data_IF_461506879542
#
_entry.id   IF_461506879542
#
_cell.length_a   1.000
_cell.length_b   1.000
_cell.length_c   1.000
_cell.angle_alpha   90.00
_cell.angle_beta   90.00
_cell.angle_gamma   90.00
#
_symmetry.space_group_name_H-M   'P 1'
#
loop_
_entity.id
_entity.type
_entity.pdbx_description
1 polymer ?
#
# COMPACT_ATOMS: atom_id res chain seq x y z
N UNK A 1 7.69 45.16 -5.45
CA UNK A 1 7.00 44.05 -5.85
C UNK A 1 6.97 42.94 -5.06
N UNK A 2 6.05 42.36 -4.82
CA UNK A 2 5.55 41.29 -3.81
C UNK A 2 5.96 39.89 -3.87
N UNK A 3 7.18 39.50 -3.29
CA UNK A 3 8.13 38.28 -3.71
C UNK A 3 6.58 37.41 -3.63
N UNK A 4 6.55 36.14 -4.52
CA UNK A 4 5.24 34.88 -4.17
C UNK A 4 5.77 33.95 -3.88
N UNK A 5 5.72 33.72 -2.10
CA UNK A 5 5.92 32.97 -1.21
C UNK A 5 4.98 31.35 -2.00
N UNK A 6 6.12 30.97 -2.53
CA UNK A 6 6.11 29.10 -3.56
C UNK A 6 6.03 28.47 -1.94
N UNK A 7 4.90 28.20 -1.39
CA UNK A 7 4.47 26.93 -0.52
C UNK A 7 4.66 25.39 -1.01
N UNK A 8 5.94 25.13 -0.32
CA UNK A 8 6.44 23.69 -1.04
C UNK A 8 5.42 23.00 0.08
N UNK A 9 4.76 22.17 -0.35
CA UNK A 9 3.88 21.29 0.67
C UNK A 9 4.79 19.85 -0.09
N UNK A 10 5.19 18.83 1.04
CA UNK A 10 5.60 17.95 0.91
C UNK A 10 4.65 16.47 1.96
N UNK A 11 4.37 15.41 1.58
CA UNK A 11 3.60 14.68 1.96
C UNK A 11 4.72 13.66 2.32
N UNK A 12 5.55 12.82 3.11
CA UNK A 12 5.93 11.84 3.42
C UNK A 12 4.98 10.42 3.80
N UNK A 13 5.56 9.72 3.08
CA UNK A 13 4.90 8.25 3.52
C UNK A 13 5.68 6.90 3.17
N UNK A 14 6.50 6.55 4.38
CA UNK A 14 7.22 5.76 5.08
C UNK A 14 6.06 4.12 4.63
N UNK A 15 6.60 3.24 4.42
CA UNK A 15 5.98 1.85 4.35
C UNK A 15 7.52 0.66 4.55
N UNK A 16 7.24 -0.55 5.38
CA UNK A 16 7.75 -1.60 5.06
C UNK A 16 7.08 -2.36 5.02
N UNK A 17 7.31 -3.49 3.64
CA UNK A 17 6.96 -4.78 3.11
C UNK A 17 7.45 -5.78 3.04
N UNK A 18 7.40 -6.41 3.70
CA UNK A 18 7.76 -8.42 2.94
C UNK A 18 6.63 -9.17 2.59
N UNK A 19 7.83 -9.96 1.51
CA UNK A 19 6.74 -11.20 1.14
C UNK A 19 7.15 -12.30 1.22
N UNK A 20 6.37 -12.89 1.55
CA UNK A 20 6.38 -14.32 2.19
C UNK A 20 6.02 -15.49 0.90
N UNK A 21 5.83 -16.34 1.35
CA UNK A 21 5.63 -18.22 0.35
C UNK A 21 4.15 -17.73 0.08
N UNK A 22 3.88 -18.00 -1.52
CA UNK A 22 3.01 -18.10 -2.01
C UNK A 22 1.94 -16.85 -1.91
N UNK A 23 2.44 -15.79 -2.50
CA UNK A 23 2.51 -14.60 -2.89
C UNK A 23 1.46 -13.93 -1.65
N UNK A 24 1.85 -14.24 -0.17
CA UNK A 24 1.43 -13.34 0.69
C UNK A 24 2.50 -12.31 1.01
N UNK A 25 1.80 -11.44 1.30
CA UNK A 25 2.80 -9.93 1.59
C UNK A 25 2.12 -9.14 2.91
N UNK A 26 3.39 -9.01 3.74
CA UNK A 26 2.65 -7.93 5.29
C UNK A 26 3.51 -7.03 5.17
N UNK A 27 2.47 -5.71 5.11
CA UNK A 27 2.87 -4.57 5.19
C UNK A 27 2.63 -3.70 6.98
N UNK A 28 3.47 -2.60 6.66
CA UNK A 28 3.46 -1.84 8.02
C UNK A 28 3.46 -0.43 7.49
N UNK A 29 2.27 0.13 7.97
CA UNK A 29 2.15 1.68 7.54
C UNK A 29 1.95 2.20 8.77
N UNK A 30 2.75 3.39 9.31
CA UNK A 30 2.56 4.25 10.54
C UNK A 30 1.51 3.41 11.70
N UNK A 31 2.14 2.01 12.10
CA UNK A 31 1.62 1.48 13.07
C UNK A 31 0.32 0.35 12.54
N UNK A 32 0.00 0.70 11.48
CA UNK A 32 -1.11 -0.55 10.78
C UNK A 32 -0.41 -1.60 10.23
N UNK A 33 -1.01 -2.79 10.54
CA UNK A 33 -0.21 -3.78 9.68
C UNK A 33 -1.33 -4.10 8.59
N UNK A 34 -0.95 -4.52 7.04
CA UNK A 34 -1.93 -4.88 6.05
C UNK A 34 -1.62 -6.02 5.33
N UNK A 35 -2.43 -7.35 5.61
CA UNK A 35 -2.15 -8.30 5.04
C UNK A 35 -2.95 -8.42 3.26
N UNK A 36 -1.99 -8.60 2.47
CA UNK A 36 -2.22 -8.79 1.21
C UNK A 36 -2.03 -10.22 0.50
N UNK A 37 -2.55 -10.85 -0.25
CA UNK A 37 -2.64 -12.57 -0.88
C UNK A 37 -3.14 -12.46 -2.29
N UNK A 38 -2.83 -13.08 -3.03
CA UNK A 38 -3.64 -13.12 -4.41
C UNK A 38 -4.66 -14.58 -4.40
N UNK A 39 -5.56 -14.73 -5.01
CA UNK A 39 -6.52 -15.71 -5.74
C UNK A 39 -5.13 -17.08 -5.74
N UNK A 40 -5.70 -17.79 -5.43
CA UNK A 40 -5.68 -19.26 -5.96
C UNK A 40 -4.82 -19.55 -7.41
N UNK A 41 -5.52 -18.99 -8.01
CA UNK A 41 -5.54 -18.56 -9.90
C UNK A 41 -3.69 -18.43 -10.03
N UNK A 42 -3.56 -17.17 -9.17
CA UNK A 42 -2.04 -16.39 -9.31
C UNK A 42 -1.03 -16.89 -8.22
N UNK A 43 -1.44 -18.29 -7.75
CA UNK A 43 -0.26 -18.61 -6.69
C UNK A 43 -0.67 -18.50 -5.20
N UNK A 44 -1.74 -17.63 -5.22
CA UNK A 44 -2.08 -17.18 -3.45
C UNK A 44 -2.71 -18.43 -3.21
N UNK A 45 -3.23 -17.82 -1.66
CA UNK A 45 -4.31 -19.05 -1.05
C UNK A 45 -5.49 -18.33 -1.08
N UNK A 46 -5.56 -16.92 -1.21
CA UNK A 46 -6.99 -16.37 -1.17
C UNK A 46 -7.22 -15.48 0.25
N UNK A 47 -5.80 -15.57 0.99
CA UNK A 47 -6.32 -15.03 2.82
C UNK A 47 -6.08 -13.86 2.80
N UNK A 48 -6.20 -13.00 1.90
CA UNK A 48 -6.10 -11.40 2.07
C UNK A 48 -6.40 -10.87 0.74
N UNK A 49 -6.97 -9.55 0.40
CA UNK A 49 -7.10 -8.63 -0.92
C UNK A 49 -6.17 -8.88 -1.50
N UNK A 50 -6.23 -8.76 -3.02
CA UNK A 50 -5.04 -8.79 -3.82
C UNK A 50 -4.48 -7.42 -3.67
N UNK A 51 -2.96 -7.26 -4.04
CA UNK A 51 -2.15 -5.73 -4.01
C UNK A 51 -3.35 -4.67 -5.42
N UNK A 52 -3.98 -4.54 -6.33
CA UNK A 52 -4.88 -4.22 -6.73
C UNK A 52 -5.93 -3.89 -5.70
N UNK A 53 -6.59 -4.93 -5.23
CA UNK A 53 -7.91 -4.50 -4.67
C UNK A 53 -7.35 -3.27 -3.58
N UNK A 54 -6.35 -3.33 -2.95
CA UNK A 54 -6.09 -2.48 -1.76
C UNK A 54 -5.77 -1.22 -2.86
N UNK A 55 -5.24 -0.90 -3.84
CA UNK A 55 -5.04 0.04 -4.74
C UNK A 55 -6.15 0.37 -5.39
N UNK A 56 -7.11 -0.25 -5.82
CA UNK A 56 -8.50 0.60 -6.28
C UNK A 56 -9.21 1.27 -4.90
N UNK A 57 -8.96 0.74 -3.77
CA UNK A 57 -9.86 1.34 -2.61
C UNK A 57 -9.49 2.47 -2.07
N UNK A 58 -7.97 2.48 -2.58
CA UNK A 58 -7.25 4.43 -2.13
C UNK A 58 -7.18 4.94 -2.93
N UNK A 59 -7.92 5.09 -4.37
CA UNK A 59 -8.00 5.64 -5.14
C UNK A 59 -10.04 6.34 -4.97
N UNK A 60 -10.45 5.33 -4.55
CA UNK A 60 -11.92 5.14 -3.75
C UNK A 60 -12.49 6.60 -2.56
N UNK A 61 -11.12 6.04 -1.37
CA UNK A 61 -11.00 7.03 -0.08
C UNK A 61 -9.91 7.38 0.45
#
# INVERSE_FOLDING_TARGET
MAEEIQVKREIMVEVDAETAERMKKEGHARGFTVYCDEGERSGGDSSAPPPLAYFGLSLAF
#
